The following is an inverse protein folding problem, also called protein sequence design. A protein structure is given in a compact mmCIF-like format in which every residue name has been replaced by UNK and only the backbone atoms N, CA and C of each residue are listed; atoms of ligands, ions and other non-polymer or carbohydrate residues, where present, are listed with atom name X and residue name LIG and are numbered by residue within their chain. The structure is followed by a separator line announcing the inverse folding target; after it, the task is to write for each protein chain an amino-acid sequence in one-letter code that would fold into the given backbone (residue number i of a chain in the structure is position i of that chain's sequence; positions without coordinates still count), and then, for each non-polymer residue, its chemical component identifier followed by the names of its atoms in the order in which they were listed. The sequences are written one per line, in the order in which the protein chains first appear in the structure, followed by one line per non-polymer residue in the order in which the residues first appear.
data_IF_276686793128
#
_entry.id   IF_276686793128
#
_cell.length_a   1.000
_cell.length_b   1.000
_cell.length_c   1.000
_cell.angle_alpha   90.00
_cell.angle_beta   90.00
_cell.angle_gamma   90.00
#
_symmetry.space_group_name_H-M   'P 1'
#
loop_
_entity.id
_entity.type
_entity.pdbx_description
1 polymer ?
#
# COMPACT_ATOMS: atom_id res chain seq x y z
N UNK A 1 -18.46 2.23 -49.29
CA UNK A 1 -18.82 1.26 -48.58
C UNK A 1 -17.79 0.30 -48.06
N UNK A 2 -17.01 -0.30 -48.67
CA UNK A 2 -16.01 -1.20 -48.17
C UNK A 2 -15.38 -0.51 -47.31
N UNK A 3 -14.52 0.95 -47.99
CA UNK A 3 -13.78 1.47 -47.06
C UNK A 3 -14.02 1.75 -45.46
N UNK A 4 -15.56 2.33 -45.44
CA UNK A 4 -16.07 3.01 -44.70
C UNK A 4 -16.08 1.70 -43.07
N UNK A 5 -16.59 0.72 -44.33
CA UNK A 5 -16.63 -0.53 -43.21
C UNK A 5 -14.92 -1.39 -42.65
N UNK A 6 -14.39 -1.16 -43.68
CA UNK A 6 -12.74 -1.16 -43.04
C UNK A 6 -12.04 -0.44 -42.14
N UNK A 7 -12.77 0.54 -42.02
CA UNK A 7 -12.15 2.11 -40.90
C UNK A 7 -13.02 1.66 -39.62
N UNK A 8 -13.82 1.24 -39.53
CA UNK A 8 -14.74 0.85 -38.55
C UNK A 8 -14.42 -0.68 -37.71
N UNK A 9 -13.88 -1.05 -38.36
CA UNK A 9 -13.11 -2.45 -38.04
C UNK A 9 -11.93 -2.13 -37.03
N UNK A 10 -10.84 -1.43 -37.99
CA UNK A 10 -9.97 -0.99 -37.49
C UNK A 10 -9.98 -0.20 -36.10
N UNK A 11 -10.97 0.89 -36.35
CA UNK A 11 -11.26 2.06 -35.00
C UNK A 11 -11.72 1.11 -33.87
N UNK A 12 -12.36 0.00 -34.48
CA UNK A 12 -13.19 -0.71 -32.98
C UNK A 12 -11.47 -1.63 -32.52
N UNK A 13 -10.75 -1.91 -33.38
CA UNK A 13 -9.46 -3.33 -32.97
C UNK A 13 -8.64 -2.25 -32.54
N UNK A 14 -8.27 -0.86 -32.60
CA UNK A 14 -7.77 0.07 -32.03
C UNK A 14 -8.27 0.27 -30.82
N UNK A 15 -9.53 0.85 -30.55
CA UNK A 15 -9.87 1.02 -29.22
C UNK A 15 -10.27 -0.39 -28.19
N UNK A 16 -10.04 -1.68 -28.78
CA UNK A 16 -9.99 -2.72 -28.05
C UNK A 16 -8.14 -2.77 -27.56
N UNK A 17 -7.22 -2.45 -28.28
CA UNK A 17 -6.18 -2.14 -28.09
C UNK A 17 -5.58 -1.21 -26.88
N UNK A 18 -5.84 -0.76 -27.22
CA UNK A 18 -6.25 0.34 -26.19
C UNK A 18 -6.70 0.33 -25.20
N UNK A 19 -8.10 -0.54 -25.16
CA UNK A 19 -8.08 -0.52 -23.68
C UNK A 19 -7.73 -2.09 -22.87
N UNK A 20 -6.63 -2.60 -23.36
CA UNK A 20 -6.17 -3.76 -22.93
C UNK A 20 -4.85 -3.40 -22.44
N UNK A 21 -4.20 -2.24 -23.45
CA UNK A 21 -3.48 -1.36 -22.82
C UNK A 21 -3.43 -0.83 -21.28
N UNK A 22 -4.88 0.23 -21.55
CA UNK A 22 -5.04 0.70 -20.52
C UNK A 22 -5.41 -0.27 -19.41
N UNK A 23 -5.78 -1.58 -18.97
CA UNK A 23 -5.90 -2.37 -18.11
C UNK A 23 -4.63 -2.96 -17.68
N UNK A 24 -3.55 -3.42 -18.82
CA UNK A 24 -2.35 -3.65 -18.31
C UNK A 24 -1.84 -2.99 -17.61
N UNK A 25 -1.49 -1.37 -17.99
CA UNK A 25 -1.09 -0.81 -16.79
C UNK A 25 -1.53 -0.22 -15.35
N UNK A 26 -2.85 -0.57 -15.23
CA UNK A 26 -3.49 -0.49 -14.33
C UNK A 26 -3.28 -1.91 -13.30
N UNK A 27 -3.58 -2.70 -13.99
CA UNK A 27 -2.90 -3.92 -13.15
C UNK A 27 -1.45 -3.86 -12.56
N UNK A 28 -0.58 -3.15 -13.44
CA UNK A 28 0.58 -3.09 -13.28
C UNK A 28 1.21 -2.49 -12.22
N UNK A 29 0.22 -0.62 -12.30
CA UNK A 29 0.31 -0.27 -11.07
C UNK A 29 -0.55 -0.44 -10.00
N UNK A 30 -1.93 -1.31 -10.12
CA UNK A 30 -1.99 -1.93 -8.91
C UNK A 30 -1.24 -3.01 -7.76
N UNK A 31 0.02 -3.98 -9.39
CA UNK A 31 0.42 -4.52 -8.80
C UNK A 31 1.86 -3.88 -7.53
N UNK A 32 2.37 -2.59 -8.55
CA UNK A 32 3.12 -1.74 -7.73
C UNK A 32 3.43 -1.59 -6.53
N UNK A 33 1.63 -0.59 -6.20
CA UNK A 33 0.94 -0.09 -5.42
C UNK A 33 1.12 -1.37 -4.17
N UNK A 34 0.37 -2.62 -4.33
CA UNK A 34 0.59 -3.55 -3.48
C UNK A 34 2.37 -3.82 -2.80
N UNK A 35 2.86 -4.05 -3.65
CA UNK A 35 4.63 -4.25 -3.39
C UNK A 35 4.93 -3.23 -2.67
N UNK A 36 4.74 -2.28 -2.73
CA UNK A 36 5.23 -0.72 -2.29
C UNK A 36 4.14 -0.40 -0.92
N UNK A 37 3.71 -1.11 -0.48
CA UNK A 37 2.17 -0.70 0.61
C UNK A 37 3.03 -2.14 1.54
N UNK A 38 3.23 -3.10 1.35
CA UNK A 38 4.08 -4.56 1.56
C UNK A 38 4.84 -3.67 2.11
N UNK A 39 5.59 -3.06 1.50
CA UNK A 39 7.27 -2.78 1.61
C UNK A 39 7.05 -1.61 2.89
N UNK A 40 6.39 -0.78 2.82
CA UNK A 40 5.87 0.10 3.89
C UNK A 40 5.46 -0.26 5.42
N UNK A 41 4.84 -1.65 5.09
CA UNK A 41 4.11 -2.16 6.29
C UNK A 41 5.34 -2.84 7.08
N UNK A 42 6.41 -3.41 6.58
CA UNK A 42 7.33 -4.26 7.08
C UNK A 42 8.29 -3.18 7.29
N UNK A 43 8.28 -2.01 7.04
CA UNK A 43 8.73 -0.07 7.73
C UNK A 43 8.18 0.07 8.80
N UNK A 44 7.26 0.04 8.82
CA UNK A 44 6.14 0.29 9.85
C UNK A 44 6.15 -0.61 11.13
N UNK A 45 6.36 -1.69 10.51
CA UNK A 45 6.56 -2.98 11.81
C UNK A 45 7.50 -2.39 12.69
N UNK A 46 8.90 -2.07 11.39
CA UNK A 46 10.69 -2.05 12.47
C UNK A 46 9.99 -0.74 13.24
N UNK A 47 9.62 0.05 13.15
CA UNK A 47 9.47 1.46 13.63
C UNK A 47 9.19 1.14 15.36
N UNK A 48 8.04 0.71 14.84
CA UNK A 48 6.86 0.13 16.14
C UNK A 48 7.92 -0.68 17.08
N UNK A 49 8.83 -1.34 16.62
CA UNK A 49 9.80 -2.44 17.85
C UNK A 49 10.48 -1.31 18.17
N UNK A 50 11.14 -0.62 17.36
CA UNK A 50 12.31 0.47 17.82
C UNK A 50 11.20 1.44 18.94
N UNK A 51 10.27 2.26 18.51
CA UNK A 51 9.85 2.65 19.39
C UNK A 51 8.97 1.81 20.67
N UNK A 52 8.94 0.57 20.75
CA UNK A 52 8.39 0.27 21.87
C UNK A 52 10.01 -0.10 22.41
N UNK A 53 10.75 -0.78 22.13
CA UNK A 53 12.05 -0.66 23.30
C UNK A 53 12.41 0.39 23.68
N UNK A 54 12.14 1.43 22.76
CA UNK A 54 12.79 3.17 23.37
C UNK A 54 12.03 3.35 24.57
N UNK A 55 10.67 3.18 24.43
CA UNK A 55 10.09 3.41 25.41
C UNK A 55 10.19 2.86 26.81
N UNK A 56 9.87 1.58 26.89
CA UNK A 56 10.43 0.86 27.97
C UNK A 56 11.73 1.28 28.27
N UNK A 57 12.77 1.12 27.79
CA UNK A 57 14.24 1.94 27.94
C UNK A 57 14.20 3.34 28.94
N UNK A 58 13.29 4.35 28.37
CA UNK A 58 12.83 5.61 28.61
C UNK A 58 12.33 5.20 30.19
N UNK A 59 11.37 4.21 30.16
CA UNK A 59 10.62 4.05 31.25
C UNK A 59 11.76 3.35 32.65
N UNK A 60 12.97 2.43 32.34
CA UNK A 60 13.40 1.94 33.15
C UNK A 60 14.53 3.00 33.29
N UNK A 61 14.82 4.42 32.69
CA UNK A 61 15.40 5.17 33.17
C UNK A 61 14.87 6.60 33.96
N UNK A 62 13.33 6.66 33.61
CA UNK A 62 12.77 7.49 34.61
C UNK A 62 12.75 6.84 35.83
N UNK A 63 12.21 5.83 35.87
CA UNK A 63 12.12 5.44 37.27
C UNK A 63 13.70 5.53 37.99
N UNK A 64 14.82 5.39 37.10
CA UNK A 64 15.84 5.37 38.32
C UNK A 64 16.26 7.03 38.65
N UNK A 65 15.29 7.81 37.80
CA UNK A 65 16.07 9.29 38.13
C UNK A 65 16.73 9.97 36.70
N UNK A 66 17.00 9.02 36.05
CA UNK A 66 17.95 9.51 34.60
C UNK A 66 17.18 10.49 33.54
N UNK A 67 16.09 10.33 33.66
CA UNK A 67 14.86 10.82 32.31
C UNK A 67 13.79 11.72 33.24
N UNK A 68 13.39 12.58 32.44
CA UNK A 68 12.64 13.54 32.87
C UNK A 68 11.61 13.37 32.38
N UNK A 69 10.18 13.78 32.73
CA UNK A 69 8.43 13.24 32.44
C UNK A 69 8.47 13.25 31.12
N UNK A 70 9.05 14.69 30.94
CA UNK A 70 8.71 15.24 29.40
C UNK A 70 9.61 14.25 28.33
N UNK A 71 10.76 13.58 28.33
CA UNK A 71 11.27 12.42 27.73
C UNK A 71 10.38 10.93 27.64
N UNK A 72 9.46 10.82 28.79
CA UNK A 72 9.02 10.17 28.99
C UNK A 72 7.74 9.97 28.07
N UNK A 73 6.69 11.40 28.60
CA UNK A 73 5.96 11.34 27.37
C UNK A 73 6.30 11.37 25.73
N UNK A 74 7.26 12.49 25.08
CA UNK A 74 8.11 12.43 24.07
C UNK A 74 7.92 10.85 23.76
N UNK A 75 8.46 9.90 24.77
CA UNK A 75 8.86 8.10 23.64
C UNK A 75 7.67 7.72 23.72
N UNK A 76 6.19 7.89 24.47
CA UNK A 76 5.01 7.47 24.52
C UNK A 76 4.13 8.30 23.48
N UNK A 77 4.28 9.57 22.89
CA UNK A 77 3.82 9.65 21.91
C UNK A 77 3.98 9.06 20.85
N UNK A 78 5.38 9.25 20.35
CA UNK A 78 6.87 8.34 18.92
C UNK A 78 6.18 6.79 19.52
N UNK A 79 5.80 6.01 20.22
CA UNK A 79 4.84 4.59 20.48
C UNK A 79 4.17 4.85 19.74
N UNK A 80 2.36 5.64 20.19
CA UNK A 80 1.56 5.63 20.17
C UNK A 80 1.04 5.87 18.45
N UNK A 81 2.22 6.97 17.77
CA UNK A 81 2.35 7.55 16.22
C UNK A 81 2.60 6.38 15.92
N UNK A 82 3.76 5.52 15.76
CA UNK A 82 4.09 4.26 15.35
C UNK A 82 3.34 3.24 15.08
N UNK A 83 2.51 3.11 16.54
CA UNK A 83 0.71 2.27 15.77
C UNK A 83 0.26 2.26 15.44
N UNK A 84 -0.49 3.67 15.37
CA UNK A 84 -1.27 4.28 14.02
C UNK A 84 -0.63 4.24 13.04
N UNK A 85 0.55 4.29 12.40
CA UNK A 85 1.49 4.63 11.52
C UNK A 85 1.41 3.01 10.74
N UNK A 86 1.57 1.88 11.34
CA UNK A 86 1.58 0.51 11.70
C UNK A 86 -0.12 0.00 11.17
N UNK A 87 -1.21 0.87 11.97
CA UNK A 87 -2.23 0.50 11.57
C UNK A 87 -2.79 0.74 10.27
N UNK A 88 -2.16 2.10 9.84
CA UNK A 88 -2.68 2.86 7.94
C UNK A 88 -1.86 1.62 7.55
N UNK A 89 -0.67 1.45 7.47
CA UNK A 89 -0.22 0.64 6.52
C UNK A 89 -0.68 -0.72 6.16
N UNK A 90 -0.78 -1.28 7.77
CA UNK A 90 -1.91 -2.48 6.98
C UNK A 90 -3.06 -2.19 6.57
N UNK A 91 -3.20 -1.26 6.86
CA UNK A 91 -5.05 -1.56 5.76
C UNK A 91 -4.85 -0.84 4.24
N UNK A 92 -4.24 -0.16 3.98
CA UNK A 92 -3.00 0.46 2.85
C UNK A 92 -3.43 -1.05 2.03
N UNK A 93 -1.97 -2.18 2.82
CA UNK A 93 -1.44 -3.41 2.00
C UNK A 93 -2.65 -4.52 2.06
N UNK A 94 -3.55 -4.52 3.15
CA UNK A 94 -5.06 -5.13 2.40
C UNK A 94 -5.76 -4.45 1.36
N UNK A 95 -5.72 -3.49 1.13
CA UNK A 95 -6.52 -2.61 0.13
C UNK A 95 -6.03 -2.28 -0.95
N UNK A 96 -4.39 -2.44 -1.26
CA UNK A 96 -3.91 -2.70 -2.39
C UNK A 96 -4.33 -4.39 -2.79
N UNK A 97 -3.32 -5.40 -1.82
CA UNK A 97 -3.85 -6.59 -2.02
C UNK A 97 -5.47 -6.90 -2.77
N UNK A 98 -6.34 -7.01 -1.99
CA UNK A 98 -7.62 -6.88 -2.32
C UNK A 98 -8.29 -6.61 -4.08
N UNK A 99 -7.73 -5.16 -4.26
CA UNK A 99 -7.81 -4.32 -5.57
C UNK A 99 -7.25 -5.26 -6.73
N UNK A 100 -5.84 -5.52 -6.63
CA UNK A 100 -4.93 -6.39 -7.37
C UNK A 100 -5.60 -7.51 -7.61
N UNK A 101 -6.85 -8.22 -6.99
CA UNK A 101 -7.19 -9.45 -6.59
C UNK A 101 -8.78 -9.17 -7.98
N UNK A 102 -9.43 -7.97 -7.51
CA UNK A 102 -10.18 -7.55 -8.38
C UNK A 102 -9.76 -7.72 -9.34
N UNK A 103 -9.10 -6.75 -10.03
CA UNK A 103 -8.17 -6.83 -11.32
C UNK A 103 -7.74 -8.04 -11.82
N UNK A 104 -7.44 -8.85 -10.94
CA UNK A 104 -7.09 -10.10 -11.62
C UNK A 104 -8.21 -10.76 -11.69
N UNK A 105 -8.87 -10.63 -11.20
CA UNK A 105 -10.48 -11.45 -11.78
C UNK A 105 -11.62 -10.95 -12.64
N UNK A 106 -11.23 -9.74 -12.74
CA UNK A 106 -11.53 -9.12 -14.30
C UNK A 106 -10.94 -9.12 -15.36
N UNK A 107 -9.82 -9.60 -15.07
CA UNK A 107 -8.69 -9.90 -16.36
C UNK A 107 -9.29 -11.59 -16.78
N UNK A 108 -9.63 -12.82 -15.84
CA UNK A 108 -10.10 -13.64 -15.80
C UNK A 108 -11.37 -14.20 -16.63
N UNK A 109 -12.65 -13.03 -16.30
CA UNK A 109 -13.79 -12.88 -16.41
C UNK A 109 -13.68 -12.58 -18.24
N UNK A 110 -12.60 -11.71 -18.85
CA UNK A 110 -12.69 -11.26 -20.14
C UNK A 110 -11.90 -12.51 -21.31
N UNK A 111 -11.51 -13.41 -20.57
CA UNK A 111 -10.65 -14.94 -21.33
C UNK A 111 -11.97 -15.71 -21.52
N UNK A 112 -13.41 -15.57 -21.02
CA UNK A 112 -14.59 -16.06 -21.37
C UNK A 112 -15.09 -15.43 -22.65
#
# INVERSE_FOLDING_TARGET
LGDVYKRQVSNSRLSQLNLEKTLLKEVESAYLDAVSAQSQYAAAKEKLQYARQSYELTGEQFQVGMKNTVELITAQNELTSARQELLQAKYMALLSIELLNIYQGKNTSTNY
#
